data_IF_643848385756
#
_entry.id   IF_643848385756
#
_cell.length_a   1.000
_cell.length_b   1.000
_cell.length_c   1.000
_cell.angle_alpha   90.00
_cell.angle_beta   90.00
_cell.angle_gamma   90.00
#
_symmetry.space_group_name_H-M   'P 1'
#
loop_
_entity.id
_entity.type
_entity.pdbx_description
1 polymer ?
#
# COMPACT_ATOMS: atom_id res chain seq x y z
N UNK A 1 -0.84 11.45 -7.80
CA UNK A 1 -1.49 10.51 -7.98
C UNK A 1 -0.08 9.98 -9.18
N UNK A 2 0.69 10.46 -8.95
CA UNK A 2 1.94 9.24 -9.60
C UNK A 2 1.99 7.95 -9.01
N UNK A 3 1.86 8.07 -7.69
CA UNK A 3 2.32 7.18 -7.18
C UNK A 3 1.36 5.75 -7.27
N UNK A 4 -0.55 5.96 -7.23
CA UNK A 4 -1.79 5.33 -7.70
C UNK A 4 -1.16 4.63 -8.98
N UNK A 5 -0.90 5.74 -10.23
CA UNK A 5 -0.68 5.36 -11.23
C UNK A 5 0.38 4.27 -11.45
N UNK A 6 1.92 4.13 -10.85
CA UNK A 6 2.49 3.91 -11.11
C UNK A 6 2.43 1.82 -10.45
N UNK A 7 1.35 1.97 -9.35
CA UNK A 7 1.15 0.96 -8.61
C UNK A 7 -0.05 0.60 -9.23
N UNK A 8 -0.77 1.09 -10.16
CA UNK A 8 -1.76 0.80 -11.27
C UNK A 8 -1.31 -0.38 -12.42
N UNK A 9 -0.31 0.49 -12.99
CA UNK A 9 0.65 -0.22 -13.50
C UNK A 9 1.29 -1.76 -13.58
N UNK A 10 1.29 -2.53 -12.29
CA UNK A 10 1.30 -3.95 -11.89
C UNK A 10 0.30 -4.97 -11.89
N UNK A 11 -1.05 -4.00 -12.20
CA UNK A 11 -2.29 -4.65 -12.34
C UNK A 11 -2.72 -4.76 -13.35
N UNK A 12 -2.54 -3.94 -14.21
CA UNK A 12 -2.69 -3.61 -16.13
C UNK A 12 -3.03 -5.17 -16.67
N UNK A 13 -2.43 -6.14 -16.42
CA UNK A 13 -2.63 -6.95 -16.97
C UNK A 13 -3.50 -8.60 -16.55
N UNK A 14 -4.07 -7.72 -15.54
CA UNK A 14 -5.10 -9.19 -15.03
C UNK A 14 -6.57 -8.43 -15.55
N UNK A 15 -7.16 -9.79 -15.35
CA UNK A 15 -8.79 -9.49 -15.78
C UNK A 15 -9.25 -8.45 -14.85
N UNK A 16 -10.37 -7.54 -15.66
CA UNK A 16 -11.42 -6.67 -15.64
C UNK A 16 -11.79 -6.66 -14.13
N UNK A 17 -12.12 -7.98 -13.54
CA UNK A 17 -12.94 -8.05 -12.39
C UNK A 17 -12.24 -8.11 -11.50
N UNK A 18 -11.12 -8.37 -11.75
CA UNK A 18 -9.64 -8.69 -10.55
C UNK A 18 -9.43 -7.33 -10.30
N UNK A 19 -9.15 -6.68 -11.48
CA UNK A 19 -8.52 -5.42 -10.87
C UNK A 19 -9.84 -4.60 -10.63
N UNK A 20 -11.10 -4.57 -11.04
CA UNK A 20 -12.11 -3.90 -9.68
C UNK A 20 -12.16 -3.85 -8.89
N UNK A 21 -11.37 -5.39 -8.13
CA UNK A 21 -11.72 -5.79 -6.45
C UNK A 21 -10.36 -5.17 -6.00
N UNK A 22 -9.08 -4.59 -7.01
CA UNK A 22 -7.73 -4.13 -6.21
C UNK A 22 -7.72 -2.64 -6.57
N UNK A 23 -8.38 -1.94 -7.34
CA UNK A 23 -8.33 -0.74 -7.23
C UNK A 23 -8.67 0.10 -6.14
N UNK A 24 -9.52 -0.28 -5.09
CA UNK A 24 -9.74 0.51 -4.47
C UNK A 24 -8.33 -0.18 -2.84
N UNK A 25 -7.96 -1.17 -2.87
CA UNK A 25 -6.85 -1.48 -2.04
C UNK A 25 -5.58 -1.25 -2.41
N UNK A 26 -5.58 -0.50 -3.79
CA UNK A 26 -4.68 0.19 -3.90
C UNK A 26 -4.88 1.77 -3.58
N UNK A 27 -5.70 2.27 -3.74
CA UNK A 27 -5.69 4.16 -3.15
C UNK A 27 -5.39 3.57 -1.83
N UNK A 28 -6.58 2.95 -0.92
CA UNK A 28 -5.87 2.93 0.57
C UNK A 28 -4.19 2.42 0.68
N UNK A 29 -3.85 1.72 0.39
CA UNK A 29 -2.03 1.57 0.15
C UNK A 29 -1.78 3.45 -0.03
N UNK A 30 -1.86 3.59 -1.03
CA UNK A 30 -1.65 5.12 -1.91
C UNK A 30 -1.56 6.27 -0.50
N UNK A 31 -3.10 5.93 0.00
CA UNK A 31 -3.51 7.28 0.82
C UNK A 31 -2.94 6.49 2.42
N UNK A 32 -2.23 5.45 2.47
CA UNK A 32 -1.61 5.33 3.91
C UNK A 32 -0.29 5.18 3.58
N UNK A 33 0.29 5.68 2.71
CA UNK A 33 1.57 5.74 2.50
C UNK A 33 2.05 7.27 2.48
N UNK A 34 0.65 7.92 2.34
CA UNK A 34 0.34 10.01 2.35
C UNK A 34 0.30 9.62 3.93
N UNK A 35 -0.38 9.23 4.62
CA UNK A 35 -0.40 9.24 6.13
C UNK A 35 0.90 8.92 6.98
N UNK A 36 1.48 7.91 5.99
CA UNK A 36 2.89 7.53 7.24
C UNK A 36 4.10 8.51 7.16
N UNK A 37 4.09 8.79 5.76
CA UNK A 37 5.15 10.26 5.62
C UNK A 37 4.70 11.48 6.01
N UNK A 38 3.51 11.92 6.38
CA UNK A 38 3.06 13.00 7.26
C UNK A 38 3.56 12.63 8.31
N UNK A 39 3.13 11.49 9.42
CA UNK A 39 3.40 11.11 10.98
C UNK A 39 5.10 10.96 11.07
N UNK A 40 6.07 10.75 9.88
CA UNK A 40 7.53 10.45 9.63
C UNK A 40 7.73 12.09 9.72
N UNK A 41 7.58 12.91 9.16
CA UNK A 41 7.81 14.37 8.65
C UNK A 41 7.40 15.30 10.22
N UNK A 42 6.52 14.97 10.56
CA UNK A 42 6.13 15.72 12.24
C UNK A 42 7.17 14.77 13.37
N UNK A 43 7.34 15.91 13.73
CA UNK A 43 8.54 15.63 14.90
C UNK A 43 8.02 15.00 16.48
N UNK A 44 6.58 15.67 16.40
CA UNK A 44 5.84 15.29 17.35
C UNK A 44 5.07 13.92 17.70
N UNK A 45 5.20 13.19 16.55
CA UNK A 45 4.88 12.05 16.24
C UNK A 45 5.65 10.92 17.49
N UNK A 46 6.72 10.81 17.58
CA UNK A 46 7.42 10.38 18.31
C UNK A 46 7.01 10.76 19.97
N UNK A 47 6.80 11.93 20.56
CA UNK A 47 6.32 12.45 21.70
C UNK A 47 5.24 12.49 22.27
N UNK A 48 4.07 12.38 21.11
CA UNK A 48 2.61 12.41 21.27
C UNK A 48 2.05 10.99 21.37
N UNK A 49 1.59 10.43 22.38
CA UNK A 49 1.43 9.54 22.39
C UNK A 49 -0.36 9.13 21.70
N UNK A 50 -0.97 10.05 21.52
CA UNK A 50 -1.93 9.95 20.71
C UNK A 50 -1.37 9.48 19.08
N UNK A 51 -0.77 10.57 19.00
CA UNK A 51 -0.30 10.41 17.11
C UNK A 51 0.67 9.13 17.45
N UNK A 52 1.78 8.89 18.11
CA UNK A 52 2.25 7.38 17.82
C UNK A 52 1.37 6.32 17.64
N UNK A 53 0.34 6.14 18.25
CA UNK A 53 -0.58 5.03 18.55
C UNK A 53 -1.24 5.26 17.11
N UNK A 54 -1.72 6.32 16.57
CA UNK A 54 -2.14 6.37 15.61
C UNK A 54 -1.53 6.48 14.09
N UNK A 55 0.02 6.52 14.10
CA UNK A 55 1.07 6.12 13.40
C UNK A 55 1.37 4.28 13.34
N UNK A 56 0.95 4.02 14.59
CA UNK A 56 1.22 2.44 14.40
C UNK A 56 0.02 1.65 13.83
N UNK A 57 -1.32 2.16 14.07
CA UNK A 57 -2.32 2.02 13.46
C UNK A 57 -2.58 1.89 12.24
N UNK A 58 -2.11 3.07 11.52
CA UNK A 58 -1.87 3.34 9.85
C UNK A 58 -0.58 2.23 9.67
N UNK A 59 0.32 1.89 9.84
CA UNK A 59 1.07 1.06 9.47
C UNK A 59 0.76 -0.44 9.71
N UNK A 60 0.45 -0.11 10.40
CA UNK A 60 -0.80 -1.74 10.68
C UNK A 60 -1.48 -2.32 9.46
N UNK A 61 -2.36 -1.00 9.29
CA UNK A 61 -3.62 -1.47 7.92
C UNK A 61 -2.91 -1.44 6.78
N UNK A 62 -1.58 -0.57 6.54
CA UNK A 62 -1.02 -0.44 4.99
C UNK A 62 -0.19 -1.96 4.90
N UNK A 63 0.05 -2.22 6.29
CA UNK A 63 0.78 -3.71 6.14
C UNK A 63 -0.79 -4.69 5.55
N UNK A 64 -1.34 -5.07 6.02
CA UNK A 64 -2.58 -6.04 6.06
C UNK A 64 -2.90 -5.60 4.62
N UNK A 65 -3.09 -4.53 3.83
CA UNK A 65 -3.37 -4.39 2.93
C UNK A 65 -2.86 -4.84 1.65
N UNK A 66 -1.28 -4.60 1.91
CA UNK A 66 -0.02 -4.82 0.95
C UNK A 66 -0.11 -6.55 1.05
N UNK A 67 -0.25 -7.05 1.86
CA UNK A 67 -0.82 -8.58 2.05
C UNK A 67 -1.88 -9.02 1.28
N UNK A 68 -3.12 -8.43 1.40
CA UNK A 68 -4.43 -9.03 0.45
C UNK A 68 -3.91 -8.23 -0.64
N UNK A 69 -2.98 -7.59 -1.55
CA UNK A 69 -2.98 -7.01 -2.83
C UNK A 69 -1.91 -8.62 -3.27
N UNK A 70 -0.75 -9.10 -2.55
CA UNK A 70 0.17 -9.71 -2.97
C UNK A 70 -0.77 -11.14 -2.64
N UNK A 71 -1.89 -11.58 -2.17
CA UNK A 71 -2.27 -13.12 -2.03
C UNK A 71 -2.77 -12.89 -3.52
N UNK A 72 -3.67 -11.68 -3.52
CA UNK A 72 -4.25 -11.81 -4.83
C UNK A 72 -3.90 -11.98 -5.65
N UNK A 73 -2.51 -11.08 -6.30
CA UNK A 73 -2.33 -11.55 -7.52
C UNK A 73 -1.07 -12.79 -7.24
N UNK A 74 -0.86 -13.82 -6.55
CA UNK A 74 -0.35 -14.68 -6.16
C UNK A 74 -1.60 -16.07 -6.68
N UNK A 75 -2.59 -15.72 -6.14
CA UNK A 75 -4.00 -15.93 -6.71
C UNK A 75 -3.88 -16.74 -7.99
N UNK A 76 -3.96 -15.11 -8.88
CA UNK A 76 -3.78 -15.40 -10.46
C UNK A 76 -2.63 -15.81 -11.04
N UNK A 77 -1.71 -16.18 -10.30
CA UNK A 77 -0.56 -17.21 -11.11
C UNK A 77 -0.12 -15.87 -12.16
N UNK A 78 0.29 -14.54 -11.73
CA UNK A 78 1.39 -13.37 -12.09
C UNK A 78 2.36 -13.40 -11.72
N UNK A 79 3.39 -12.94 -12.40
CA UNK A 79 4.54 -12.67 -11.68
C UNK A 79 5.00 -11.07 -11.10
N UNK A 80 3.79 -10.33 -11.40
CA UNK A 80 3.81 -9.01 -10.53
C UNK A 80 3.75 -8.89 -9.52
N UNK A 81 3.67 -9.97 -8.41
CA UNK A 81 3.40 -10.11 -6.99
C UNK A 81 4.86 -9.95 -6.40
N UNK A 82 6.06 -10.01 -7.08
CA UNK A 82 7.65 -10.11 -6.21
C UNK A 82 7.70 -8.58 -7.03
N UNK A 83 7.59 -8.32 -8.38
CA UNK A 83 8.16 -6.98 -8.98
C UNK A 83 7.36 -5.51 -8.15
N UNK A 84 6.17 -5.95 -7.89
CA UNK A 84 5.10 -4.68 -7.05
C UNK A 84 5.84 -4.81 -5.42
N UNK A 85 5.88 -5.91 -4.97
CA UNK A 85 6.13 -5.74 -3.60
C UNK A 85 7.66 -5.11 -3.24
N UNK A 86 8.62 -5.44 -4.12
CA UNK A 86 9.68 -4.75 -4.56
C UNK A 86 9.71 -3.38 -4.90
N UNK A 87 8.43 -2.72 -5.27
CA UNK A 87 8.08 -1.17 -5.23
C UNK A 87 7.90 -1.02 -4.43
N UNK A 88 6.54 -1.76 -3.74
CA UNK A 88 6.07 -1.01 -2.36
C UNK A 88 7.45 -0.85 -0.87
N UNK A 89 8.53 -2.06 -1.25
CA UNK A 89 9.67 -1.95 -0.27
C UNK A 89 10.53 -0.60 -0.44
N UNK A 90 10.17 -0.01 -1.79
CA UNK A 90 10.98 0.97 -1.81
C UNK A 90 10.70 2.69 -0.97
N UNK A 91 9.18 2.48 -0.50
CA UNK A 91 8.84 3.52 0.62
C UNK A 91 9.04 3.30 1.67
N UNK A 92 9.32 1.85 2.25
CA UNK A 92 10.18 1.35 3.34
C UNK A 92 11.39 1.75 3.66
#
# INVERSE_FOLDING_TARGET
MERFEELKSYIAALPDDIQAILLPVLRDIVYAEELLQKFRDNPKTKTNAAMFKAYRQTKQIYQTDIKTLLWQLRQNETSAADELLKKLSEFE
#
